data_IF_024159038248
#
_entry.id   IF_024159038248
#
_cell.length_a   1.000
_cell.length_b   1.000
_cell.length_c   1.000
_cell.angle_alpha   90.00
_cell.angle_beta   90.00
_cell.angle_gamma   90.00
#
_symmetry.space_group_name_H-M   'P 1'
#
loop_
_entity.id
_entity.type
_entity.pdbx_description
1 polymer ?
#
# COMPACT_ATOMS: atom_id res chain seq x y z
N UNK A 1 -6.26 -25.26 -15.83
CA UNK A 1 -7.21 -24.16 -14.88
C UNK A 1 -8.39 -24.40 -14.82
N UNK A 2 -8.52 -24.37 -13.46
CA UNK A 2 -10.24 -24.80 -12.88
C UNK A 2 -10.89 -22.95 -13.50
N UNK A 3 -12.16 -23.29 -13.49
CA UNK A 3 -13.25 -21.76 -13.92
C UNK A 3 -12.80 -20.52 -12.35
N UNK A 4 -12.49 -19.61 -12.79
CA UNK A 4 -12.22 -18.60 -12.04
C UNK A 4 -13.42 -18.34 -11.09
N UNK A 5 -14.42 -18.82 -11.26
CA UNK A 5 -15.52 -19.07 -9.67
C UNK A 5 -14.97 -19.56 -8.92
N UNK A 6 -14.05 -20.74 -9.24
CA UNK A 6 -13.50 -21.80 -8.46
C UNK A 6 -12.46 -21.00 -7.47
N UNK A 7 -11.01 -20.36 -7.57
CA UNK A 7 -10.89 -19.69 -7.22
C UNK A 7 -11.35 -18.52 -6.10
N UNK A 8 -12.32 -18.00 -6.64
CA UNK A 8 -13.10 -17.08 -5.78
C UNK A 8 -14.06 -17.79 -4.55
N UNK A 9 -14.85 -18.84 -4.77
CA UNK A 9 -14.94 -19.68 -3.44
C UNK A 9 -13.65 -20.02 -3.14
N UNK A 10 -13.26 -20.89 -2.94
CA UNK A 10 -11.71 -21.23 -2.35
C UNK A 10 -11.21 -20.40 -1.27
N UNK A 11 -11.15 -18.58 -2.13
CA UNK A 11 -11.13 -17.90 -1.51
C UNK A 11 -12.01 -17.31 -0.31
N UNK A 12 -13.28 -17.20 -0.65
CA UNK A 12 -14.08 -17.29 0.78
C UNK A 12 -14.05 -18.04 1.69
N UNK A 13 -13.65 -19.61 1.28
CA UNK A 13 -13.37 -20.73 2.35
C UNK A 13 -12.41 -20.61 3.11
N UNK A 14 -10.85 -19.88 2.21
CA UNK A 14 -9.92 -19.94 2.97
C UNK A 14 -9.40 -18.83 3.47
N UNK A 15 -10.73 -17.91 3.94
CA UNK A 15 -10.29 -16.53 3.59
C UNK A 15 -9.38 -16.40 4.95
N UNK A 16 -8.19 -15.64 5.08
CA UNK A 16 -7.39 -15.32 6.29
C UNK A 16 -7.93 -15.44 7.40
N UNK A 17 -7.70 -16.50 8.23
CA UNK A 17 -8.21 -16.53 9.72
C UNK A 17 -6.89 -15.88 10.66
N UNK A 18 -5.97 -15.88 10.46
CA UNK A 18 -4.79 -15.16 10.98
C UNK A 18 -4.40 -13.79 11.09
N UNK A 19 -4.93 -13.15 11.88
CA UNK A 19 -4.07 -11.56 12.08
C UNK A 19 -3.36 -12.58 12.88
N UNK A 20 -1.81 -12.05 12.46
CA UNK A 20 -0.75 -12.01 12.95
C UNK A 20 -0.41 -11.02 14.11
N UNK A 21 -0.46 -11.72 15.36
CA UNK A 21 -0.35 -10.66 16.08
C UNK A 21 1.03 -10.61 16.65
N UNK A 22 1.62 -11.19 16.23
CA UNK A 22 3.06 -11.05 16.43
C UNK A 22 3.90 -10.48 15.38
N UNK A 23 3.07 -9.99 13.75
CA UNK A 23 3.60 -8.68 13.47
C UNK A 23 2.45 -7.74 12.81
N UNK A 24 1.78 -7.21 13.72
CA UNK A 24 0.72 -6.54 12.74
C UNK A 24 1.00 -5.33 12.42
N UNK A 25 0.13 -6.08 10.77
CA UNK A 25 0.97 -5.54 9.57
C UNK A 25 0.54 -4.12 9.55
N UNK A 26 1.82 -3.04 9.53
CA UNK A 26 1.48 -1.69 9.02
C UNK A 26 1.11 -0.75 10.29
N UNK A 27 1.49 -1.68 11.82
CA UNK A 27 0.97 -0.86 12.98
C UNK A 27 2.84 -0.87 13.28
N UNK A 28 3.20 0.32 13.86
CA UNK A 28 4.65 0.33 14.32
C UNK A 28 4.69 0.79 15.56
N UNK A 29 4.64 0.06 16.91
CA UNK A 29 4.94 0.14 18.03
C UNK A 29 5.99 1.48 18.55
N UNK A 30 5.22 2.69 18.69
CA UNK A 30 6.68 3.58 19.25
C UNK A 30 6.36 3.84 20.53
N UNK A 31 7.21 2.88 21.47
CA UNK A 31 7.12 2.81 23.18
C UNK A 31 8.48 3.03 23.96
N UNK A 32 8.80 3.84 24.99
CA UNK A 32 9.64 3.78 25.58
C UNK A 32 10.24 2.47 26.16
N UNK A 33 8.77 2.05 26.49
CA UNK A 33 9.45 0.24 27.18
C UNK A 33 9.19 -0.67 26.38
N UNK A 34 9.00 -0.81 24.93
CA UNK A 34 9.17 -1.45 23.65
C UNK A 34 10.66 -2.09 23.36
N UNK A 35 10.86 -3.29 23.37
CA UNK A 35 12.42 -3.71 23.24
C UNK A 35 11.98 -3.82 21.45
N UNK A 36 10.74 -3.20 20.71
CA UNK A 36 10.80 -3.71 19.29
C UNK A 36 11.35 -2.76 19.15
N UNK A 37 11.74 -2.73 17.52
CA UNK A 37 12.03 -1.13 16.83
C UNK A 37 10.55 -0.01 16.56
N UNK A 38 10.85 0.92 16.69
CA UNK A 38 11.66 1.73 16.26
C UNK A 38 11.91 2.34 17.44
N UNK A 39 13.33 1.98 18.48
CA UNK A 39 13.71 2.75 19.03
C UNK A 39 15.02 3.74 18.79
N UNK A 40 15.02 3.63 17.37
CA UNK A 40 15.86 5.10 17.15
C UNK A 40 15.14 5.94 16.42
N UNK A 41 14.27 6.10 15.92
CA UNK A 41 12.83 6.84 15.96
C UNK A 41 12.72 7.88 17.23
N UNK A 42 12.53 7.29 18.08
CA UNK A 42 12.23 7.81 19.30
C UNK A 42 13.64 8.30 20.00
N UNK A 43 14.82 7.81 19.72
CA UNK A 43 16.17 8.40 20.62
C UNK A 43 16.00 9.87 19.84
N UNK A 44 15.89 9.41 17.56
CA UNK A 44 16.22 10.67 17.20
C UNK A 44 15.18 12.10 17.12
N UNK A 45 13.80 11.57 17.51
CA UNK A 45 13.19 12.53 18.02
C UNK A 45 13.29 13.26 18.85
N UNK A 46 14.01 12.74 20.22
CA UNK A 46 14.18 13.39 21.34
C UNK A 46 15.54 14.18 21.00
N UNK A 47 16.43 13.68 19.86
CA UNK A 47 17.46 14.63 19.95
C UNK A 47 16.88 15.76 19.00
N UNK A 48 16.09 15.32 18.34
CA UNK A 48 15.36 17.41 17.29
C UNK A 48 14.46 17.46 18.22
N UNK A 49 13.82 17.42 19.65
CA UNK A 49 13.56 18.18 20.12
C UNK A 49 14.78 19.14 20.93
N UNK A 50 15.40 18.53 21.33
CA UNK A 50 16.76 19.15 21.82
C UNK A 50 17.65 20.27 21.00
N UNK A 51 17.88 20.07 19.81
CA UNK A 51 18.74 20.44 19.09
C UNK A 51 17.53 21.94 18.45
N UNK A 52 16.52 21.46 17.90
CA UNK A 52 15.43 22.75 17.91
C UNK A 52 15.14 24.08 19.46
N UNK A 53 15.78 23.20 20.29
CA UNK A 53 14.99 23.97 21.66
C UNK A 53 16.85 24.92 22.00
N UNK A 54 17.65 24.24 21.61
CA UNK A 54 18.95 24.98 21.42
C UNK A 54 19.13 25.80 20.29
N UNK A 55 18.66 25.39 19.83
CA UNK A 55 18.38 26.77 17.91
C UNK A 55 17.79 28.10 18.76
N UNK A 56 16.81 27.40 18.82
CA UNK A 56 15.62 28.76 19.69
C UNK A 56 16.58 29.85 20.47
N UNK A 57 17.08 28.72 21.83
CA UNK A 57 17.99 29.41 23.00
C UNK A 57 19.14 30.25 22.14
N UNK A 58 19.78 29.75 21.16
CA UNK A 58 20.69 30.63 20.70
C UNK A 58 20.38 31.77 19.51
N UNK A 59 19.01 31.56 18.95
CA UNK A 59 18.59 32.66 17.71
C UNK A 59 17.82 34.00 18.82
N UNK A 60 17.59 33.48 20.16
CA UNK A 60 17.37 35.02 21.14
C UNK A 60 18.34 35.29 21.86
N UNK A 61 19.88 35.07 21.79
CA UNK A 61 20.81 34.86 22.28
C UNK A 61 21.26 36.16 21.46
N UNK A 62 22.38 36.89 21.87
CA UNK A 62 23.87 38.12 21.59
C UNK A 62 25.06 37.10 21.48
N UNK A 63 26.20 37.17 20.85
CA UNK A 63 27.14 36.73 21.22
C UNK A 63 28.40 36.09 20.11
N UNK A 64 29.80 35.83 20.27
CA UNK A 64 30.40 36.12 19.21
C UNK A 64 30.52 34.66 18.48
N UNK A 65 30.15 33.93 18.02
CA UNK A 65 30.49 32.41 17.50
C UNK A 65 28.48 32.07 17.28
N UNK A 66 28.22 33.10 17.30
CA UNK A 66 26.44 32.16 17.77
C UNK A 66 26.11 31.81 16.04
N UNK A 67 26.73 32.31 15.25
CA UNK A 67 25.94 31.46 13.85
C UNK A 67 26.84 30.12 13.51
N UNK A 68 28.56 30.43 14.27
CA UNK A 68 28.57 28.99 14.10
C UNK A 68 27.96 27.87 14.71
N UNK A 69 27.83 28.08 15.50
CA UNK A 69 26.73 27.46 16.60
C UNK A 69 25.30 26.99 16.25
N UNK A 70 24.98 27.60 15.38
CA UNK A 70 23.67 27.40 14.45
C UNK A 70 24.15 26.43 13.36
N UNK A 71 24.93 26.98 12.74
CA UNK A 71 25.36 26.40 11.53
C UNK A 71 25.84 24.46 11.87
N UNK A 72 26.51 24.46 13.37
CA UNK A 72 26.53 23.37 13.65
C UNK A 72 25.23 22.21 14.17
N UNK A 73 24.11 22.86 14.24
CA UNK A 73 22.61 22.39 15.23
C UNK A 73 22.01 22.51 14.14
N UNK A 74 22.38 23.21 12.73
CA UNK A 74 21.47 22.69 11.54
C UNK A 74 22.23 21.41 10.94
N UNK A 75 23.82 21.26 11.16
CA UNK A 75 24.03 19.66 10.18
C UNK A 75 23.92 19.04 11.02
N UNK A 76 23.45 19.23 12.25
CA UNK A 76 22.98 17.66 12.73
C UNK A 76 21.51 17.35 12.99
N UNK A 77 20.76 18.42 12.57
CA UNK A 77 19.22 18.28 12.28
C UNK A 77 18.89 17.50 11.09
N UNK A 78 20.13 18.38 9.91
CA UNK A 78 20.28 18.01 8.70
C UNK A 78 20.75 15.96 8.49
N UNK A 79 21.75 15.67 9.39
CA UNK A 79 22.22 14.20 9.39
C UNK A 79 20.97 13.13 9.96
N UNK A 80 20.30 14.04 11.34
CA UNK A 80 18.80 13.44 11.39
C UNK A 80 18.03 13.26 10.05
N UNK A 81 17.59 14.20 9.48
CA UNK A 81 16.44 13.84 8.86
C UNK A 81 16.69 12.89 7.66
N UNK A 82 18.35 13.43 6.84
CA UNK A 82 18.71 12.26 6.29
C UNK A 82 18.41 10.98 6.43
N UNK A 83 19.19 10.46 7.44
CA UNK A 83 19.55 9.32 7.48
C UNK A 83 18.28 8.49 8.63
N UNK A 84 17.82 9.25 9.06
CA UNK A 84 17.05 8.20 10.24
C UNK A 84 15.39 8.26 9.81
N UNK A 85 15.28 6.65 9.78
CA UNK A 85 13.77 6.08 8.88
C UNK A 85 12.98 6.09 9.71
N UNK A 86 11.75 6.54 9.30
CA UNK A 86 10.53 7.32 9.58
C UNK A 86 10.75 8.78 9.94
N UNK A 87 11.64 8.83 10.37
CA UNK A 87 11.48 10.88 10.94
C UNK A 87 10.78 11.52 10.48
N UNK A 88 9.91 11.65 9.42
CA UNK A 88 9.11 11.94 8.61
C UNK A 88 7.63 12.15 9.71
N UNK A 89 7.93 10.91 10.75
CA UNK A 89 6.62 10.84 11.54
C UNK A 89 6.88 12.06 12.78
N UNK A 90 7.90 12.59 12.97
CA UNK A 90 7.94 13.81 13.82
C UNK A 90 7.62 14.79 13.49
N UNK A 91 6.94 15.57 14.94
CA UNK A 91 6.12 16.85 14.58
C UNK A 91 6.75 17.75 14.16
N UNK A 92 7.94 17.96 13.94
CA UNK A 92 9.03 18.67 13.17
C UNK A 92 8.87 18.56 11.65
N UNK A 93 8.81 17.44 11.36
CA UNK A 93 8.56 16.76 9.35
C UNK A 93 7.51 17.15 9.17
N UNK A 94 6.32 16.79 9.90
CA UNK A 94 5.09 17.07 9.62
C UNK A 94 4.50 18.15 9.39
N UNK A 95 5.40 19.47 10.19
CA UNK A 95 5.28 20.82 10.06
C UNK A 95 5.32 21.62 8.26
N UNK A 96 6.41 20.99 7.58
CA UNK A 96 6.63 21.31 6.45
C UNK A 96 5.45 21.33 5.81
N UNK A 97 4.43 20.11 5.88
CA UNK A 97 3.41 20.40 4.96
C UNK A 97 2.36 21.82 5.36
N UNK A 98 2.76 22.35 6.39
CA UNK A 98 2.28 23.97 6.59
C UNK A 98 2.70 24.60 5.56
N UNK A 99 3.99 24.60 5.20
CA UNK A 99 4.67 25.50 4.15
C UNK A 99 4.30 25.50 2.42
N UNK A 100 3.41 24.41 2.23
CA UNK A 100 3.24 23.97 0.64
C UNK A 100 4.55 23.27 0.56
N UNK A 101 5.28 22.73 1.51
CA UNK A 101 6.58 21.79 0.81
C UNK A 101 6.83 21.03 1.79
N UNK A 102 6.51 19.67 1.13
CA UNK A 102 5.99 18.47 1.70
C UNK A 102 7.53 17.65 2.13
N UNK A 103 7.97 17.12 3.28
CA UNK A 103 9.34 16.41 3.84
C UNK A 103 9.22 15.34 2.55
N UNK A 104 8.41 14.94 2.06
CA UNK A 104 8.48 14.05 1.18
C UNK A 104 9.46 14.85 -0.32
N UNK A 105 9.12 16.50 -0.43
CA UNK A 105 9.43 16.90 -1.61
C UNK A 105 11.42 17.06 -1.12
N UNK A 106 11.48 17.47 0.67
CA UNK A 106 12.68 17.59 0.86
C UNK A 106 13.73 16.21 0.21
N UNK A 107 13.05 15.31 0.50
CA UNK A 107 13.65 13.68 0.62
C UNK A 107 14.19 13.80 -0.94
N UNK A 108 13.19 14.13 -1.83
CA UNK A 108 13.19 13.88 -3.37
C UNK A 108 14.51 15.02 -4.11
N UNK A 109 14.37 15.91 -3.78
CA UNK A 109 15.27 17.18 -3.82
C UNK A 109 16.48 17.42 -2.76
N UNK A 110 16.72 16.81 -1.93
CA UNK A 110 17.97 17.64 -1.07
C UNK A 110 19.47 16.72 -1.80
N UNK A 111 19.23 15.38 -2.33
CA UNK A 111 20.52 14.67 -3.06
C UNK A 111 20.75 15.76 -3.98
N UNK A 112 20.29 16.92 -4.70
CA UNK A 112 20.24 17.60 -5.96
C UNK A 112 20.98 19.15 -5.22
N UNK A 113 20.52 19.63 -3.70
CA UNK A 113 21.12 20.34 -2.41
C UNK A 113 22.30 20.07 -2.76
N UNK A 114 23.16 21.69 -2.47
CA UNK A 114 24.37 21.91 -1.86
C UNK A 114 24.10 21.47 0.11
N UNK A 115 25.03 21.72 0.52
CA UNK A 115 25.08 21.36 1.94
C UNK A 115 24.27 23.18 2.68
N UNK A 116 25.19 24.10 1.63
CA UNK A 116 24.58 25.40 2.14
C UNK A 116 23.28 25.86 1.65
N UNK A 117 22.76 25.10 0.75
CA UNK A 117 21.20 24.73 0.44
C UNK A 117 20.14 24.78 1.24
N UNK A 118 20.86 23.16 1.61
CA UNK A 118 19.84 22.92 2.55
C UNK A 118 19.56 23.38 3.81
N UNK A 119 21.09 24.05 5.01
CA UNK A 119 21.33 24.84 5.81
C UNK A 119 20.17 26.06 5.69
N UNK A 120 20.41 26.61 4.54
CA UNK A 120 19.61 27.88 4.36
C UNK A 120 17.87 27.24 4.68
N UNK A 121 17.43 26.60 3.50
CA UNK A 121 16.32 26.22 3.68
C UNK A 121 15.74 25.80 5.43
N UNK A 122 16.62 24.96 5.76
CA UNK A 122 16.49 24.41 7.02
C UNK A 122 16.13 25.61 8.35
N UNK A 123 17.41 26.62 7.81
CA UNK A 123 17.28 27.73 8.62
C UNK A 123 15.31 28.45 8.77
N UNK A 124 15.43 28.86 7.36
CA UNK A 124 14.03 29.55 7.13
C UNK A 124 12.87 28.50 7.63
N UNK A 125 13.14 27.18 7.53
CA UNK A 125 11.85 26.32 8.34
C UNK A 125 11.82 26.15 9.80
N UNK A 126 12.78 26.12 10.18
CA UNK A 126 13.08 26.34 11.67
C UNK A 126 12.72 27.65 12.23
N UNK A 127 13.16 28.49 11.80
CA UNK A 127 12.39 30.10 12.08
C UNK A 127 10.84 29.96 11.86
N UNK A 128 10.40 29.70 11.05
CA UNK A 128 9.14 29.61 10.81
C UNK A 128 8.13 28.45 11.64
N UNK A 129 8.84 27.37 12.04
CA UNK A 129 8.36 26.51 13.14
C UNK A 129 7.99 26.84 14.18
N UNK A 130 9.29 27.90 15.38
CA UNK A 130 9.53 28.42 16.16
C UNK A 130 8.48 29.45 16.12
N UNK A 131 8.28 30.37 15.41
CA UNK A 131 7.45 31.32 15.45
C UNK A 131 5.90 30.75 16.07
N UNK A 132 5.64 29.77 14.58
CA UNK A 132 4.17 29.39 14.60
C UNK A 132 3.78 27.95 15.29
N UNK A 133 4.70 26.76 15.65
CA UNK A 133 4.26 25.86 16.20
C UNK A 133 5.11 25.50 17.30
N UNK A 134 6.12 25.61 17.75
CA UNK A 134 7.31 25.37 18.89
C UNK A 134 6.66 25.37 20.14
N UNK A 135 5.64 26.16 20.34
CA UNK A 135 4.79 26.43 21.96
C UNK A 135 3.55 25.25 21.84
N UNK A 136 3.10 25.03 20.80
CA UNK A 136 2.43 24.00 20.85
C UNK A 136 2.54 22.62 21.03
N UNK A 137 4.04 22.28 20.06
CA UNK A 137 4.41 20.86 20.20
C UNK A 137 5.84 20.81 21.46
N UNK A 138 6.20 21.59 22.04
CA UNK A 138 6.57 21.70 23.58
C UNK A 138 5.45 20.85 24.22
N UNK A 139 4.29 21.07 24.54
CA UNK A 139 3.38 20.77 25.09
C UNK A 139 2.93 19.24 24.62
N UNK A 140 2.51 19.28 23.62
CA UNK A 140 1.74 17.95 23.09
C UNK A 140 2.44 17.01 21.79
N UNK A 141 3.65 17.51 21.12
CA UNK A 141 4.01 17.62 20.13
C UNK A 141 5.54 16.42 19.59
N UNK A 142 6.07 16.34 21.42
CA UNK A 142 7.20 15.73 21.04
C UNK A 142 7.15 14.55 22.28
N UNK A 143 6.14 13.79 22.41
CA UNK A 143 5.56 12.75 23.17
C UNK A 143 5.24 11.73 21.81
N UNK A 144 5.79 10.14 22.83
CA UNK A 144 5.63 8.97 22.29
C UNK A 144 3.84 8.60 21.57
N UNK A 145 3.29 9.02 22.53
CA UNK A 145 1.96 9.00 22.10
C UNK A 145 1.74 10.19 20.72
N UNK A 146 1.95 11.29 20.43
CA UNK A 146 1.80 11.69 18.90
C UNK A 146 2.65 11.12 18.23
N UNK A 147 4.02 10.76 18.49
CA UNK A 147 4.38 9.91 17.10
C UNK A 147 3.54 8.32 16.73
N UNK A 148 3.03 8.01 17.65
CA UNK A 148 2.68 6.71 17.74
C UNK A 148 1.18 7.14 16.79
N UNK A 149 0.50 7.87 17.53
CA UNK A 149 -0.95 8.77 16.51
C UNK A 149 -0.26 8.68 14.95
N UNK A 150 0.66 9.38 14.45
CA UNK A 150 1.24 9.91 13.11
C UNK A 150 1.94 8.72 12.58
N UNK A 151 2.28 7.54 13.64
CA UNK A 151 2.52 6.47 13.06
C UNK A 151 1.13 5.72 12.71
N UNK A 152 0.02 5.37 13.56
CA UNK A 152 -1.07 5.14 12.82
C UNK A 152 -1.91 5.21 11.98
N UNK A 153 -1.69 6.91 11.89
CA UNK A 153 -2.34 7.46 10.76
C UNK A 153 -1.63 6.87 9.27
N UNK A 154 -0.28 6.96 9.16
CA UNK A 154 0.61 6.63 8.11
C UNK A 154 0.36 4.83 7.56
N UNK A 155 -0.07 3.95 8.90
CA UNK A 155 -0.38 2.78 8.54
C UNK A 155 -1.21 2.36 7.36
N UNK A 156 -2.10 2.89 7.03
CA UNK A 156 -2.26 2.67 5.52
C UNK A 156 -1.52 2.57 4.21
N UNK A 157 -0.47 3.25 4.24
CA UNK A 157 0.51 3.26 3.42
C UNK A 157 1.47 2.42 4.11
N UNK A 158 2.04 1.71 4.48
CA UNK A 158 2.53 0.38 4.99
C UNK A 158 1.83 -0.51 4.60
N UNK A 159 1.17 -0.81 5.19
CA UNK A 159 -0.25 -1.89 4.55
C UNK A 159 0.06 -2.13 3.20
N UNK A 160 0.07 -1.21 2.34
CA UNK A 160 0.18 -1.19 1.08
C UNK A 160 1.31 -1.93 0.43
N UNK A 161 2.37 -1.39 1.16
CA UNK A 161 3.13 -2.03 0.92
C UNK A 161 3.87 -3.00 1.23
N UNK A 162 3.35 -3.69 2.65
CA UNK A 162 3.24 -5.50 2.90
C UNK A 162 2.52 -5.75 2.25
N UNK A 163 0.99 -5.49 1.59
CA UNK A 163 0.33 -6.25 0.86
C UNK A 163 1.31 -6.74 -0.45
N UNK A 164 2.05 -6.07 -1.37
CA UNK A 164 2.61 -6.11 -2.45
C UNK A 164 3.84 -7.19 -2.27
N UNK A 165 4.69 -6.72 -1.16
CA UNK A 165 5.56 -8.17 -0.18
C UNK A 165 4.94 -9.33 -0.11
N UNK A 166 3.34 -9.04 0.06
CA UNK A 166 2.99 -10.44 0.63
C UNK A 166 2.80 -11.34 -1.02
N UNK A 167 2.65 -10.63 -2.12
CA UNK A 167 2.44 -11.08 -3.00
C UNK A 167 3.81 -11.75 -3.80
N UNK A 168 4.70 -10.55 -3.57
CA UNK A 168 6.03 -11.10 -3.66
C UNK A 168 6.24 -12.47 -2.80
N UNK A 169 6.08 -12.47 -2.15
CA UNK A 169 6.41 -13.67 -1.31
C UNK A 169 5.30 -14.96 -1.97
N UNK A 170 4.54 -14.94 -2.67
CA UNK A 170 3.97 -16.17 -3.08
C UNK A 170 4.85 -16.42 -4.31
N UNK A 171 4.70 -15.68 -5.31
CA UNK A 171 5.51 -15.82 -6.93
C UNK A 171 6.99 -16.31 -6.76
N UNK A 172 7.82 -15.62 -6.01
CA UNK A 172 9.18 -15.61 -6.09
C UNK A 172 9.71 -17.08 -5.50
N UNK A 173 9.21 -17.67 -4.37
CA UNK A 173 9.63 -19.11 -4.11
C UNK A 173 9.33 -20.07 -5.45
N UNK A 174 8.18 -19.91 -6.36
CA UNK A 174 7.61 -20.45 -7.79
C UNK A 174 8.00 -19.76 -8.61
N UNK A 175 9.39 -19.14 -8.52
CA UNK A 175 10.79 -19.35 -9.72
C UNK A 175 10.17 -17.89 -10.30
N UNK A 176 9.46 -16.79 -10.08
CA UNK A 176 9.05 -16.07 -10.92
C UNK A 176 10.61 -14.89 -10.62
N UNK A 177 10.70 -13.86 -11.63
CA UNK A 177 12.02 -13.17 -11.40
C UNK A 177 11.74 -11.79 -12.03
N UNK A 178 12.26 -11.05 -10.90
CA UNK A 178 11.94 -9.47 -11.47
C UNK A 178 12.70 -8.89 -12.82
N UNK A 179 11.85 -8.19 -13.51
CA UNK A 179 12.21 -8.23 -14.75
C UNK A 179 13.15 -6.67 -14.77
N UNK A 180 14.48 -6.27 -15.15
CA UNK A 180 14.70 -4.84 -14.89
C UNK A 180 14.70 -4.51 -16.37
N UNK A 181 14.38 -5.20 -17.24
CA UNK A 181 14.02 -4.14 -18.99
C UNK A 181 12.41 -5.05 -19.95
N UNK A 182 12.77 -4.00 -20.56
CA UNK A 182 11.54 -4.32 -21.31
C UNK A 182 11.98 -5.45 -21.99
N UNK A 183 13.04 -6.27 -22.31
CA UNK A 183 13.74 -7.43 -23.31
C UNK A 183 13.58 -8.12 -22.24
N UNK A 184 14.10 -8.28 -21.04
CA UNK A 184 14.03 -9.31 -20.01
C UNK A 184 12.60 -9.51 -20.03
N UNK A 185 11.64 -8.48 -19.83
CA UNK A 185 10.24 -8.89 -19.29
C UNK A 185 9.56 -9.96 -21.22
N UNK A 186 10.00 -9.57 -22.30
CA UNK A 186 9.82 -10.22 -23.43
C UNK A 186 10.30 -11.62 -23.82
N UNK A 187 11.54 -11.76 -23.02
CA UNK A 187 12.06 -13.23 -23.33
C UNK A 187 12.52 -14.05 -22.24
N UNK A 188 11.79 -13.20 -21.08
CA UNK A 188 11.94 -14.48 -19.49
C UNK A 188 10.12 -15.19 -19.81
N UNK A 189 9.87 -16.41 -20.12
CA UNK A 189 8.80 -17.07 -19.46
C UNK A 189 8.22 -16.75 -18.54
N UNK A 190 9.23 -16.16 -17.13
CA UNK A 190 8.35 -16.80 -15.57
C UNK A 190 9.26 -15.53 -15.12
N UNK A 191 8.42 -14.30 -15.14
CA UNK A 191 8.84 -12.62 -14.68
C UNK A 191 7.99 -12.36 -14.22
N UNK A 192 8.36 -11.16 -13.85
CA UNK A 192 7.24 -9.72 -13.53
C UNK A 192 7.29 -8.79 -13.07
N UNK A 193 6.70 -7.59 -13.36
CA UNK A 193 7.46 -5.78 -12.77
C UNK A 193 6.47 -5.52 -11.80
N UNK A 194 6.76 -4.42 -11.44
CA UNK A 194 5.75 -3.47 -10.38
C UNK A 194 5.46 -2.35 -11.06
N UNK A 195 4.36 -2.24 -12.05
CA UNK A 195 4.88 -0.93 -12.52
C UNK A 195 4.37 0.50 -11.53
N UNK A 196 3.84 0.69 -10.46
CA UNK A 196 3.58 1.56 -9.86
C UNK A 196 4.79 2.00 -9.02
N UNK A 197 6.15 0.90 -9.03
CA UNK A 197 7.19 1.42 -8.41
C UNK A 197 7.83 2.05 -9.33
N UNK A 198 8.72 1.12 -10.21
CA UNK A 198 9.67 1.13 -10.75
C UNK A 198 9.32 0.81 -11.93
N UNK A 199 8.46 0.29 -12.66
CA UNK A 199 8.09 -0.12 -13.45
C UNK A 199 6.99 0.40 -14.79
N UNK A 200 7.10 1.67 -14.13
CA UNK A 200 5.91 2.12 -15.22
C UNK A 200 6.62 2.57 -16.78
N UNK A 201 7.93 3.01 -17.36
CA UNK A 201 8.36 2.87 -18.26
C UNK A 201 8.23 1.25 -18.97
N UNK A 202 8.76 0.34 -18.42
CA UNK A 202 8.29 -1.21 -19.03
C UNK A 202 6.91 -0.95 -19.35
N UNK A 203 6.11 -1.15 -18.33
CA UNK A 203 4.64 -1.39 -18.28
C UNK A 203 4.26 -0.73 -19.52
N UNK A 204 4.35 0.84 -20.05
CA UNK A 204 3.61 0.82 -20.54
C UNK A 204 4.53 0.79 -22.18
N UNK A 205 5.58 0.35 -22.15
CA UNK A 205 5.88 -0.10 -23.50
C UNK A 205 5.42 -1.26 -24.26
N UNK A 206 5.44 -2.40 -23.00
CA UNK A 206 4.97 -3.85 -22.49
C UNK A 206 3.17 -4.28 -23.13
N UNK A 207 2.40 -3.08 -22.36
CA UNK A 207 1.32 -3.25 -23.32
C UNK A 207 1.10 -2.95 -24.59
N UNK A 208 1.59 -1.95 -25.20
CA UNK A 208 1.56 -1.27 -26.31
C UNK A 208 2.27 -2.42 -26.95
N UNK A 209 3.47 -2.86 -26.88
CA UNK A 209 3.61 -3.84 -27.61
C UNK A 209 2.70 -5.12 -27.71
N UNK A 210 2.14 -5.60 -26.57
CA UNK A 210 1.04 -6.95 -27.03
C UNK A 210 -0.37 -6.33 -27.11
N UNK A 211 -0.23 -5.41 -27.62
CA UNK A 211 -1.58 -4.26 -27.78
C UNK A 211 -2.53 -4.11 -26.74
N UNK A 212 -2.57 -4.67 -25.80
CA UNK A 212 -3.47 -4.83 -24.54
C UNK A 212 -3.98 -3.26 -24.07
N UNK A 213 -5.24 -3.23 -24.62
CA UNK A 213 -6.40 -2.37 -24.21
C UNK A 213 -6.06 -2.29 -22.58
N UNK A 214 -5.32 -1.34 -21.88
CA UNK A 214 -5.48 -0.98 -20.14
C UNK A 214 -6.13 -0.19 -20.05
N UNK A 215 -7.41 0.18 -19.94
CA UNK A 215 -8.08 1.29 -19.29
C UNK A 215 -8.69 0.90 -17.54
N UNK A 216 -7.41 1.05 -17.03
CA UNK A 216 -7.69 1.33 -15.39
C UNK A 216 -8.65 2.64 -14.96
N UNK A 217 -9.68 3.18 -14.85
CA UNK A 217 -9.56 4.21 -13.96
C UNK A 217 -9.65 5.11 -15.25
N UNK A 218 -10.95 5.48 -15.65
CA UNK A 218 -11.00 6.41 -17.15
C UNK A 218 -10.84 8.60 -16.40
N UNK A 219 -11.05 8.39 -15.29
CA UNK A 219 -10.92 9.34 -13.96
C UNK A 219 -9.75 9.82 -13.35
N UNK A 220 -8.83 9.36 -13.62
CA UNK A 220 -7.45 9.07 -12.95
C UNK A 220 -6.55 8.89 -14.05
N UNK A 221 -6.23 9.98 -14.80
CA UNK A 221 -4.62 9.74 -15.49
C UNK A 221 -3.41 9.06 -14.92
N UNK A 222 -3.22 7.94 -15.38
CA UNK A 222 -1.89 7.42 -15.15
C UNK A 222 -1.90 6.30 -13.80
N UNK A 223 -3.01 6.10 -13.41
CA UNK A 223 -2.87 4.81 -12.38
C UNK A 223 -2.44 3.67 -13.48
N UNK A 224 -1.35 2.85 -12.47
CA UNK A 224 -0.72 1.62 -12.95
C UNK A 224 -1.35 0.56 -11.83
N UNK A 225 -1.54 -0.26 -12.05
CA UNK A 225 -1.43 -2.04 -11.41
C UNK A 225 -0.41 -1.79 -11.05
N UNK A 226 -0.51 -2.65 -9.86
CA UNK A 226 0.54 -2.78 -8.16
C UNK A 226 1.19 -3.74 -8.79
N UNK A 227 0.75 -5.05 -9.93
CA UNK A 227 2.07 -6.34 -10.50
C UNK A 227 1.40 -6.72 -11.56
N UNK A 228 2.17 -6.87 -12.54
CA UNK A 228 2.48 -7.39 -13.91
C UNK A 228 3.17 -8.60 -14.04
N UNK A 229 2.57 -9.85 -14.12
CA UNK A 229 3.09 -11.41 -13.95
C UNK A 229 3.20 -11.92 -15.67
N UNK A 230 4.12 -12.49 -15.92
CA UNK A 230 3.74 -13.28 -17.11
C UNK A 230 4.38 -14.42 -16.61
N UNK A 231 3.72 -15.64 -17.50
CA UNK A 231 4.48 -16.51 -17.23
C UNK A 231 3.81 -17.51 -18.69
N UNK A 232 5.05 -17.91 -19.78
CA UNK A 232 4.71 -18.05 -20.74
C UNK A 232 4.16 -17.36 -21.92
N UNK A 233 3.19 -17.40 -22.53
CA UNK A 233 2.48 -16.37 -22.95
C UNK A 233 1.10 -15.51 -22.38
N UNK A 234 1.12 -15.87 -21.11
CA UNK A 234 -0.01 -15.63 -20.34
C UNK A 234 0.37 -14.30 -19.45
N UNK A 235 -0.17 -13.51 -19.45
CA UNK A 235 -0.19 -12.35 -18.47
C UNK A 235 -1.13 -12.19 -18.26
N UNK A 236 -1.16 -11.62 -16.68
CA UNK A 236 -1.79 -11.56 -15.28
C UNK A 236 -1.51 -10.08 -15.22
N UNK A 237 -2.71 -9.31 -14.89
CA UNK A 237 -2.36 -7.73 -14.66
C UNK A 237 -3.09 -7.98 -13.06
N UNK A 238 -2.26 -7.49 -12.14
CA UNK A 238 -2.84 -7.85 -10.32
C UNK A 238 -2.57 -5.98 -10.46
N UNK A 239 -4.03 -6.48 -9.40
CA UNK A 239 -4.48 -4.91 -8.39
C UNK A 239 -4.66 -5.36 -7.28
N UNK A 240 -3.82 -5.23 -6.27
CA UNK A 240 -3.52 -5.33 -4.87
C UNK A 240 -4.56 -4.48 -3.76
N UNK A 241 -5.46 -4.90 -2.85
CA UNK A 241 -5.82 -4.24 -2.02
C UNK A 241 -5.64 -4.87 -0.35
N UNK A 242 -5.63 -4.12 0.28
CA UNK A 242 -5.91 -4.63 1.83
C UNK A 242 -6.89 -3.89 2.11
N UNK A 243 -7.65 -4.64 3.42
CA UNK A 243 -9.13 -3.64 3.90
C UNK A 243 -8.88 -4.30 5.30
N UNK A 244 -8.90 -3.36 6.17
CA UNK A 244 -9.44 -4.10 7.66
C UNK A 244 -10.84 -3.60 8.14
N UNK A 245 -11.62 -2.91 7.66
CA UNK A 245 -12.74 -2.22 8.15
C UNK A 245 -14.02 -1.47 7.14
N UNK A 246 -14.86 -0.97 7.71
CA UNK A 246 -15.98 -0.97 6.93
C UNK A 246 -16.28 0.60 6.77
N UNK A 247 -15.34 1.32 6.71
CA UNK A 247 -15.16 2.98 6.14
C UNK A 247 -15.42 3.26 4.90
N UNK A 248 -15.88 4.55 4.62
CA UNK A 248 -15.94 5.21 3.32
C UNK A 248 -15.63 5.37 2.39
N UNK A 249 -13.98 5.35 2.70
CA UNK A 249 -12.75 5.25 2.06
C UNK A 249 -12.55 3.53 1.52
N UNK A 250 -12.54 2.67 2.20
CA UNK A 250 -12.76 1.39 2.12
C UNK A 250 -13.37 0.77 1.18
N UNK A 251 -14.80 1.11 1.07
CA UNK A 251 -16.06 1.31 0.13
C UNK A 251 -15.55 1.46 -1.55
N UNK A 252 -14.72 3.07 -1.23
CA UNK A 252 -14.65 3.26 -2.65
C UNK A 252 -12.98 2.00 -3.20
N UNK A 253 -12.16 1.38 -2.23
CA UNK A 253 -11.42 0.90 -2.82
C UNK A 253 -11.83 -0.57 -3.07
N UNK A 254 -12.83 -1.40 -2.37
CA UNK A 254 -13.20 -2.32 -2.61
C UNK A 254 -14.12 -2.17 -4.22
N UNK A 255 -15.12 -1.37 -4.38
CA UNK A 255 -15.69 -1.57 -5.57
C UNK A 255 -14.54 -1.38 -6.56
N UNK A 256 -13.42 -0.45 -6.51
CA UNK A 256 -12.08 -0.56 -7.45
C UNK A 256 -11.84 -1.58 -7.80
N UNK A 257 -11.55 -2.14 -7.04
CA UNK A 257 -11.14 -3.87 -7.32
C UNK A 257 -12.39 -4.59 -7.94
N UNK A 258 -13.36 -4.31 -7.48
CA UNK A 258 -14.43 -5.13 -7.75
C UNK A 258 -14.55 -4.69 -9.69
N UNK A 259 -14.66 -3.25 -10.02
CA UNK A 259 -14.37 -2.94 -10.88
C UNK A 259 -13.57 -3.54 -12.03
N UNK A 260 -12.26 -3.54 -11.86
CA UNK A 260 -10.88 -4.18 -12.52
C UNK A 260 -10.95 -5.00 -13.03
N UNK A 261 -11.63 -6.68 -12.14
CA UNK A 261 -12.15 -7.77 -12.79
C UNK A 261 -13.14 -7.64 -13.84
N UNK A 262 -13.60 -6.94 -14.02
CA UNK A 262 -14.88 -6.25 -15.30
C UNK A 262 -14.60 -6.01 -16.54
N UNK A 263 -12.97 -5.50 -16.86
CA UNK A 263 -12.45 -5.24 -18.32
C UNK A 263 -12.43 -6.48 -19.07
N UNK A 264 -12.79 -6.10 -20.33
CA UNK A 264 -12.71 -7.09 -21.14
C UNK A 264 -11.61 -7.15 -22.12
N UNK A 265 -10.81 -7.85 -22.46
CA UNK A 265 -9.82 -7.96 -23.07
C UNK A 265 -9.67 -8.64 -24.37
N UNK A 266 -9.36 -8.63 -25.69
CA UNK A 266 -9.42 -9.15 -26.99
C UNK A 266 -8.87 -10.65 -27.08
N UNK A 267 -7.40 -9.97 -25.92
CA UNK A 267 -6.38 -11.29 -25.90
C UNK A 267 -6.53 -12.15 -25.11
N UNK A 268 -7.23 -13.92 -25.11
CA UNK A 268 -7.80 -14.41 -23.96
C UNK A 268 -6.52 -15.11 -23.15
N UNK A 269 -5.11 -15.01 -23.31
CA UNK A 269 -3.89 -15.09 -22.61
C UNK A 269 -3.33 -13.68 -22.14
N UNK A 270 -4.61 -12.27 -21.48
CA UNK A 270 -4.60 -11.33 -20.62
C UNK A 270 -5.63 -11.49 -19.74
N UNK A 271 -5.00 -11.78 -18.32
CA UNK A 271 -6.07 -11.98 -17.08
C UNK A 271 -6.01 -10.71 -16.66
N UNK A 272 -7.01 -10.21 -15.54
CA UNK A 272 -6.79 -9.14 -15.21
C UNK A 272 -7.64 -9.87 -13.52
N UNK A 273 -6.59 -9.46 -12.35
CA UNK A 273 -6.49 -10.77 -11.39
C UNK A 273 -6.52 -9.54 -10.22
N UNK A 274 -8.01 -9.38 -9.56
CA UNK A 274 -8.36 -8.61 -8.35
C UNK A 274 -7.58 -9.45 -6.89
N UNK A 275 -6.62 -9.10 -6.38
CA UNK A 275 -6.26 -9.78 -4.66
C UNK A 275 -6.48 -8.74 -3.82
N UNK A 276 -7.61 -9.25 -3.45
CA UNK A 276 -8.19 -8.23 -1.82
C UNK A 276 -7.21 -9.15 -0.65
N UNK A 277 -7.20 -8.69 -0.09
CA UNK A 277 -6.33 -9.25 1.64
C UNK A 277 -7.52 -8.51 2.90
N UNK A 278 -7.29 -8.98 3.50
CA UNK A 278 -8.42 -8.44 4.81
C UNK A 278 -9.56 -8.90 5.59
N UNK A 279 -9.93 -8.27 6.39
CA UNK A 279 -11.63 -9.14 6.90
C UNK A 279 -12.75 -8.77 5.72
N UNK A 280 -12.43 -8.34 4.75
CA UNK A 280 -13.24 -7.74 3.22
C UNK A 280 -13.88 -9.34 2.90
N UNK A 281 -13.16 -9.85 2.71
CA UNK A 281 -13.35 -11.79 2.15
C UNK A 281 -14.14 -12.18 3.17
N UNK A 282 -13.69 -12.22 4.70
CA UNK A 282 -14.41 -13.32 5.77
C UNK A 282 -16.11 -12.53 5.96
N UNK A 283 -16.33 -10.88 5.88
CA UNK A 283 -17.70 -10.21 5.95
C UNK A 283 -18.43 -10.91 4.55
N UNK A 284 -17.46 -11.41 3.71
CA UNK A 284 -18.43 -11.33 2.32
C UNK A 284 -18.57 -13.02 2.59
N UNK A 285 -17.97 -13.67 3.31
CA UNK A 285 -18.21 -15.29 3.64
C UNK A 285 -19.31 -15.34 4.56
N UNK A 286 -19.12 -14.81 5.83
CA UNK A 286 -20.30 -14.62 6.70
C UNK A 286 -21.83 -14.52 6.24
N UNK A 287 -21.67 -13.10 5.71
CA UNK A 287 -23.21 -12.02 5.11
C UNK A 287 -23.58 -12.89 3.98
N UNK A 288 -23.20 -14.07 3.57
CA UNK A 288 -23.37 -14.46 2.51
C UNK A 288 -23.92 -16.02 3.04
N UNK A 289 -23.62 -16.12 4.28
CA UNK A 289 -23.71 -17.96 4.95
C UNK A 289 -22.94 -18.83 4.37
N UNK A 290 -21.96 -18.42 3.95
CA UNK A 290 -20.76 -19.20 3.26
C UNK A 290 -20.09 -19.79 4.30
N UNK A 291 -20.31 -20.99 5.24
CA UNK A 291 -19.76 -21.41 6.16
C UNK A 291 -19.11 -22.51 5.65
N UNK A 292 -17.81 -22.77 6.41
CA UNK A 292 -17.09 -23.59 6.61
C UNK A 292 -17.70 -24.91 6.75
N UNK A 293 -18.29 -25.64 5.85
CA UNK A 293 -18.53 -27.31 6.25
C UNK A 293 -17.62 -27.84 6.15
N UNK A 294 -17.65 -28.53 7.37
CA UNK A 294 -16.44 -29.91 6.49
C UNK A 294 -16.30 -30.38 6.15
N UNK A 295 -15.42 -30.09 5.14
CA UNK A 295 -14.78 -31.34 3.90
C UNK A 295 -15.11 -31.69 2.44
N UNK A 296 -16.69 -31.20 2.59
CA UNK A 296 -17.46 -31.23 1.20
C UNK A 296 -17.82 -30.32 0.76
N UNK A 297 -17.19 -29.56 -0.58
CA UNK A 297 -18.31 -28.45 -1.03
C UNK A 297 -19.60 -28.79 -1.39
N UNK A 298 -20.38 -28.99 -0.80
CA UNK A 298 -22.32 -28.72 -0.81
C UNK A 298 -21.91 -27.38 -1.34
N UNK A 299 -22.41 -27.79 -2.78
CA UNK A 299 -23.11 -27.08 -3.86
C UNK A 299 -24.55 -26.49 -3.50
N UNK A 300 -24.17 -25.38 -2.14
CA UNK A 300 -25.28 -24.45 -1.82
C UNK A 300 -25.63 -23.65 -3.08
N UNK A 301 -26.59 -23.78 -3.67
CA UNK A 301 -26.45 -22.66 -5.31
C UNK A 301 -27.01 -21.23 -4.72
N UNK A 302 -26.08 -20.77 -4.24
CA UNK A 302 -25.74 -19.25 -3.82
C UNK A 302 -26.19 -18.89 -4.65
N UNK A 303 -25.82 -18.92 -6.29
CA UNK A 303 -26.28 -18.16 -7.29
C UNK A 303 -27.67 -17.63 -7.73
N UNK A 304 -28.26 -19.01 -7.36
CA UNK A 304 -29.64 -18.81 -7.44
C UNK A 304 -30.36 -18.07 -6.49
N UNK A 305 -29.92 -18.43 -5.02
CA UNK A 305 -30.55 -17.23 -4.16
C UNK A 305 -30.16 -15.90 -4.73
N UNK A 306 -28.97 -15.84 -4.47
CA UNK A 306 -28.99 -13.76 -5.22
C UNK A 306 -29.62 -13.84 -6.02
N UNK A 307 -29.64 -14.40 -7.41
CA UNK A 307 -30.35 -13.93 -8.49
C UNK A 307 -31.73 -13.86 -8.61
N UNK A 308 -32.15 -14.28 -7.30
CA UNK A 308 -33.87 -14.19 -6.65
C UNK A 308 -33.75 -13.09 -5.90
N UNK A 309 -32.91 -12.84 -5.35
CA UNK A 309 -32.72 -11.61 -4.51
C UNK A 309 -33.22 -10.48 -5.10
N UNK A 310 -32.00 -10.32 -5.87
CA UNK A 310 -31.41 -9.52 -7.21
C UNK A 310 -33.23 -8.77 -8.08
N UNK A 311 -33.28 -9.96 -8.33
CA UNK A 311 -34.61 -10.08 -9.29
C UNK A 311 -35.76 -9.31 -8.93
N UNK A 312 -35.95 -9.40 -7.04
CA UNK A 312 -36.98 -8.54 -6.41
C UNK A 312 -36.51 -7.38 -5.42
N UNK A 313 -35.43 -6.82 -6.17
CA UNK A 313 -34.87 -5.55 -5.60
C UNK A 313 -34.98 -5.62 -3.67
N UNK A 314 -34.94 -6.77 -3.34
CA UNK A 314 -34.64 -7.09 -1.73
C UNK A 314 -33.17 -7.13 -1.41
N UNK A 315 -32.32 -6.67 -1.52
CA UNK A 315 -30.89 -6.13 -1.35
C UNK A 315 -30.87 -5.90 -0.03
N UNK A 316 -30.74 -6.82 1.20
CA UNK A 316 -30.92 -6.33 2.69
C UNK A 316 -29.42 -6.08 3.01
N UNK A 317 -28.21 -6.22 2.00
CA UNK A 317 -26.88 -5.69 3.02
C UNK A 317 -25.98 -5.94 1.87
N UNK A 318 -25.17 -4.60 2.05
CA UNK A 318 -24.16 -4.57 1.41
C UNK A 318 -23.25 -5.27 0.82
N UNK A 319 -22.92 -6.56 1.48
CA UNK A 319 -21.81 -7.63 0.74
C UNK A 319 -22.18 -8.48 0.23
N UNK A 320 -24.24 -8.58 0.40
CA UNK A 320 -24.38 -9.46 -0.96
C UNK A 320 -24.62 -8.50 -2.52
N UNK A 321 -24.90 -7.50 -2.31
CA UNK A 321 -24.88 -6.79 -3.46
C UNK A 321 -23.24 -6.63 -4.05
N UNK A 322 -22.04 -6.66 -3.47
CA UNK A 322 -20.73 -6.41 -3.97
C UNK A 322 -20.68 -7.86 -4.32
N UNK A 323 -20.90 -8.93 -3.57
CA UNK A 323 -20.44 -10.92 -4.04
C UNK A 323 -21.54 -10.49 -5.59
N UNK A 324 -22.87 -10.17 -5.22
CA UNK A 324 -23.21 -10.69 -6.90
C UNK A 324 -22.74 -9.51 -7.61
N UNK A 325 -21.96 -8.46 -7.52
CA UNK A 325 -21.19 -8.31 -8.52
C UNK A 325 -20.09 -8.83 -9.00
N UNK A 326 -19.52 -9.10 -8.21
CA UNK A 326 -18.13 -9.87 -8.21
C UNK A 326 -18.24 -11.10 -9.02
N UNK A 327 -19.20 -11.85 -8.89
CA UNK A 327 -19.63 -13.18 -9.47
C UNK A 327 -20.18 -12.57 -11.20
N UNK A 328 -21.10 -11.94 -11.24
CA UNK A 328 -21.69 -11.46 -12.38
C UNK A 328 -20.30 -10.75 -13.65
N UNK A 329 -19.01 -10.51 -12.72
CA UNK A 329 -18.19 -9.66 -13.32
C UNK A 329 -17.19 -11.09 -13.89
N UNK A 330 -16.84 -11.90 -13.08
CA UNK A 330 -16.34 -12.99 -13.05
C UNK A 330 -16.84 -13.97 -14.50
N UNK A 331 -18.59 -14.37 -14.49
CA UNK A 331 -19.53 -14.84 -15.36
C UNK A 331 -19.12 -14.11 -17.01
N UNK A 332 -19.08 -12.84 -16.95
CA UNK A 332 -18.95 -12.12 -17.70
C UNK A 332 -17.32 -12.38 -18.64
N UNK A 333 -16.64 -11.82 -17.87
CA UNK A 333 -14.75 -12.33 -18.00
C UNK A 333 -14.37 -13.38 -17.19
N UNK A 334 -14.52 -14.21 -17.78
CA UNK A 334 -14.17 -15.76 -17.43
C UNK A 334 -12.40 -16.23 -17.46
N UNK A 335 -11.89 -15.15 -18.25
CA UNK A 335 -10.50 -15.44 -17.80
C UNK A 335 -9.70 -14.21 -16.94
N UNK A 336 -10.83 -13.97 -16.10
CA UNK A 336 -10.27 -12.83 -15.06
C UNK A 336 -10.51 -13.10 -13.28
N UNK A 337 -9.89 -12.79 -12.26
CA UNK A 337 -9.64 -13.59 -10.95
C UNK A 337 -9.58 -12.46 -9.98
N UNK A 338 -10.78 -13.14 -9.01
CA UNK A 338 -11.13 -12.32 -7.74
C UNK A 338 -10.32 -12.85 -6.62
N UNK A 339 -9.54 -13.17 -6.13
CA UNK A 339 -9.25 -13.93 -5.05
C UNK A 339 -8.22 -13.28 -3.84
N UNK A 340 -8.27 -14.04 -3.03
CA UNK A 340 -7.13 -13.34 -1.82
C UNK A 340 -5.95 -14.06 -1.75
N UNK A 341 -5.17 -14.16 -0.58
CA UNK A 341 -3.51 -14.62 -0.95
C UNK A 341 -3.87 -15.85 -1.07
N UNK A 342 -4.69 -16.75 -0.36
CA UNK A 342 -4.28 -17.99 -0.38
C UNK A 342 -5.15 -18.81 -2.06
N UNK A 343 -6.11 -17.71 -2.10
CA UNK A 343 -7.04 -18.36 -3.96
C UNK A 343 -5.85 -17.81 -4.99
N UNK A 344 -4.88 -16.51 -4.52
CA UNK A 344 -3.46 -16.39 -5.31
C UNK A 344 -2.72 -17.67 -5.54
N UNK A 345 -2.32 -17.85 -4.09
CA UNK A 345 -1.34 -19.06 -4.30
C UNK A 345 -1.60 -20.09 -5.34
N UNK A 346 -3.02 -20.74 -5.04
CA UNK A 346 -3.60 -21.81 -5.72
C UNK A 346 -3.67 -21.54 -7.53
N UNK A 347 -3.79 -20.31 -7.61
CA UNK A 347 -3.85 -19.76 -8.96
C UNK A 347 -2.54 -19.79 -9.55
N UNK A 348 -1.84 -19.66 -8.93
CA UNK A 348 -0.14 -19.17 -9.71
C UNK A 348 0.19 -20.57 -9.96
N UNK A 349 -0.04 -21.35 -8.31
CA UNK A 349 0.24 -23.55 -8.49
C UNK A 349 -0.20 -23.70 -9.80
N UNK A 350 -1.56 -23.61 -10.50
CA UNK A 350 -1.62 -24.06 -11.26
C UNK A 350 -1.39 -23.64 -12.79
N UNK A 351 -1.05 -22.00 -12.59
CA UNK A 351 -0.38 -21.46 -13.62
C UNK A 351 0.90 -22.48 -13.87
N UNK A 352 1.71 -22.67 -13.57
CA UNK A 352 3.02 -23.27 -13.11
C UNK A 352 2.51 -24.62 -13.87
N UNK A 353 1.58 -25.64 -13.50
CA UNK A 353 1.42 -26.67 -14.05
C UNK A 353 1.13 -26.84 -15.51
N UNK A 354 0.93 -25.89 -16.54
CA UNK A 354 0.47 -25.89 -17.74
C UNK A 354 0.76 -24.89 -18.76
#
# INVERSE_FOLDING_TARGET
MQPNIEYFKYSLCNADTIIDFSNPSGVEVISQNSELPPKELQIANNRLVELITAYKVLRSQGGYNKNNMIRKIVLEIIDILDNVKLINYSAFCVYFQVLKYSYSAYQSEQRQMTIDDKIELLTQILDMYLTNRHNMYLSYGYSDQILQVMSDVASARRNGKTGIQKVESIIIPKGFEKASSLESLLNNNKCYILPDKDGKSIFGKFIRHHKIKFAFSADRDNKYPDLLLKHNDDIFIIEHKMTNGDGGSQNEAINEIINFINQSEIHQNVHYVSCLQGNFIKALAKDNDIGAIDGDFATIDISERIDSNIATGNTKNKHEHQYSHILQNLKRCPQNYFVNGAGLEILINDIIKY
#
